data_IF_866312382850
#
_entry.id   IF_866312382850
#
_cell.length_a   1.000
_cell.length_b   1.000
_cell.length_c   1.000
_cell.angle_alpha   90.00
_cell.angle_beta   90.00
_cell.angle_gamma   90.00
#
_symmetry.space_group_name_H-M   'P 1'
#
loop_
_entity.id
_entity.type
_entity.pdbx_description
1 polymer ?
#
# COMPACT_ATOMS: atom_id res chain seq x y z
N UNK A 1 -12.89 -22.93 20.65
CA UNK A 1 -13.21 -22.53 19.49
C UNK A 1 -12.38 -21.93 18.81
N UNK A 2 -11.94 -22.58 18.34
CA UNK A 2 -10.69 -22.54 17.43
C UNK A 2 -11.70 -21.72 15.96
N UNK A 3 -13.13 -22.58 15.56
CA UNK A 3 -13.92 -22.47 14.50
C UNK A 3 -13.83 -20.89 14.53
N UNK A 4 -13.98 -19.59 15.85
CA UNK A 4 -14.97 -18.78 15.57
C UNK A 4 -13.35 -17.76 15.17
N UNK A 5 -11.89 -18.44 15.64
CA UNK A 5 -11.27 -17.64 15.03
C UNK A 5 -10.85 -17.61 13.54
N UNK A 6 -11.23 -18.41 13.02
CA UNK A 6 -11.15 -18.75 11.55
C UNK A 6 -11.57 -17.62 10.75
N UNK A 7 -13.26 -17.33 11.59
CA UNK A 7 -13.48 -16.25 10.71
C UNK A 7 -13.02 -14.84 10.59
N UNK A 8 -12.32 -14.49 11.40
CA UNK A 8 -11.49 -13.19 11.65
C UNK A 8 -10.66 -13.04 10.23
N UNK A 9 -10.72 -11.80 9.59
CA UNK A 9 -10.70 -11.64 8.07
C UNK A 9 -10.47 -10.11 8.18
N UNK A 10 -8.17 -10.51 8.25
CA UNK A 10 -7.81 -8.95 8.73
C UNK A 10 -8.14 -8.32 7.21
N UNK A 11 -7.81 -7.37 7.37
CA UNK A 11 -7.80 -6.65 5.73
C UNK A 11 -6.38 -5.25 5.76
N UNK A 12 -5.91 -5.18 4.64
CA UNK A 12 -4.85 -3.94 5.07
C UNK A 12 -5.31 -3.14 3.33
N UNK A 13 -4.96 -1.96 3.47
CA UNK A 13 -5.41 -1.47 2.35
C UNK A 13 -4.19 -0.50 2.68
N UNK A 14 -3.50 -0.29 1.22
CA UNK A 14 -2.11 0.32 0.97
C UNK A 14 -2.33 0.97 -0.09
N UNK A 15 -2.03 3.07 0.59
CA UNK A 15 -2.30 3.71 -1.10
C UNK A 15 -0.83 4.32 -1.40
N UNK A 16 -0.65 4.20 -2.65
CA UNK A 16 0.69 4.43 -2.97
C UNK A 16 0.51 5.90 -4.26
N UNK A 17 1.42 6.58 -4.34
CA UNK A 17 0.87 7.72 -5.69
C UNK A 17 1.46 6.54 -7.05
N UNK A 18 1.08 7.08 -7.83
CA UNK A 18 1.19 6.12 -9.25
C UNK A 18 2.31 7.02 -9.85
N UNK A 19 3.31 5.88 -9.76
CA UNK A 19 4.76 5.84 -9.96
C UNK A 19 5.21 4.78 -10.17
N UNK A 20 4.59 3.65 -11.14
CA UNK A 20 4.89 2.87 -11.88
C UNK A 20 5.53 1.87 -11.41
N UNK A 21 4.59 1.33 -10.17
CA UNK A 21 4.42 0.20 -9.67
C UNK A 21 4.37 -1.12 -10.65
N UNK A 22 4.80 -2.21 -10.74
CA UNK A 22 4.82 -3.21 -11.61
C UNK A 22 3.48 -4.46 -10.90
N UNK A 23 2.92 -5.09 -11.78
CA UNK A 23 2.14 -6.20 -11.42
C UNK A 23 2.70 -6.84 -10.30
N UNK A 24 4.01 -7.36 -10.57
CA UNK A 24 4.86 -8.20 -10.01
C UNK A 24 5.36 -7.17 -9.19
N UNK A 25 5.68 -6.33 -8.50
CA UNK A 25 5.81 -5.82 -7.50
C UNK A 25 4.74 -5.65 -6.41
N UNK A 26 3.53 -5.56 -6.70
CA UNK A 26 2.37 -5.51 -5.87
C UNK A 26 2.14 -7.16 -5.66
N UNK A 27 2.50 -7.76 -6.89
CA UNK A 27 2.06 -9.73 -6.19
C UNK A 27 2.91 -9.41 -5.08
N UNK A 28 3.99 -9.23 -4.86
CA UNK A 28 5.15 -9.47 -4.23
C UNK A 28 4.75 -8.98 -2.22
N UNK A 29 4.35 -7.45 -2.65
CA UNK A 29 3.88 -6.89 -1.96
C UNK A 29 2.78 -7.39 -0.93
N UNK A 30 1.43 -7.99 -1.64
CA UNK A 30 0.39 -8.69 -1.19
C UNK A 30 1.18 -9.99 -0.22
N UNK A 31 1.91 -10.84 -0.92
CA UNK A 31 1.91 -11.68 -0.52
C UNK A 31 2.92 -11.69 0.91
N UNK A 32 3.78 -10.82 0.82
CA UNK A 32 4.90 -10.53 1.80
C UNK A 32 3.60 -10.30 2.82
N UNK A 33 3.03 -9.56 2.79
CA UNK A 33 2.27 -8.91 4.01
C UNK A 33 1.27 -9.36 4.32
N UNK A 34 0.73 -10.88 3.55
CA UNK A 34 0.15 -11.53 4.03
C UNK A 34 0.91 -12.66 4.60
N UNK A 35 2.02 -12.95 4.86
CA UNK A 35 2.90 -13.39 5.20
C UNK A 35 3.16 -13.46 6.80
N UNK A 36 3.40 -11.77 6.58
CA UNK A 36 3.35 -11.71 8.01
C UNK A 36 2.39 -11.36 9.15
N UNK A 37 1.22 -11.34 8.34
CA UNK A 37 -0.55 -11.58 9.43
C UNK A 37 -0.33 -12.88 9.74
N UNK A 38 -0.02 -13.75 8.98
CA UNK A 38 -0.19 -15.42 9.57
C UNK A 38 0.82 -15.42 10.37
N UNK A 39 2.47 -14.97 10.30
CA UNK A 39 3.44 -15.31 10.91
C UNK A 39 3.28 -14.57 12.43
N UNK A 40 2.58 -13.23 12.30
CA UNK A 40 2.91 -12.46 13.64
C UNK A 40 1.54 -12.28 14.46
N UNK A 41 0.53 -12.73 13.45
CA UNK A 41 -0.95 -12.76 14.18
C UNK A 41 -1.89 -14.07 14.22
N UNK A 42 -0.92 -15.04 13.64
CA UNK A 42 -1.83 -16.27 13.22
C UNK A 42 -3.05 -15.92 12.52
N UNK A 43 -3.09 -14.82 11.46
CA UNK A 43 -4.15 -14.97 10.57
C UNK A 43 -4.38 -15.67 8.96
N UNK A 44 -5.34 -16.36 8.70
CA UNK A 44 -5.35 -17.34 8.10
C UNK A 44 -4.99 -16.99 6.33
N UNK A 45 -4.26 -17.23 5.65
CA UNK A 45 -4.00 -16.15 4.34
C UNK A 45 -5.19 -16.74 3.26
N UNK A 46 -6.11 -17.46 3.51
CA UNK A 46 -7.13 -17.16 2.71
C UNK A 46 -8.41 -16.66 3.18
N UNK A 47 -7.87 -16.10 4.59
CA UNK A 47 -9.41 -15.01 4.94
C UNK A 47 -8.58 -13.45 5.13
N UNK A 48 -7.45 -13.16 4.79
CA UNK A 48 -6.55 -12.33 4.83
C UNK A 48 -6.71 -11.22 2.97
N UNK A 49 -7.10 -10.32 2.96
CA UNK A 49 -7.37 -9.03 2.30
C UNK A 49 -6.24 -8.21 2.11
N UNK A 50 -5.77 -8.11 1.05
CA UNK A 50 -4.94 -6.95 0.58
C UNK A 50 -5.20 -6.02 -0.17
N UNK A 51 -5.37 -4.62 -0.36
CA UNK A 51 -5.89 -3.95 -1.21
C UNK A 51 -4.63 -2.84 -1.58
N UNK A 52 -4.47 -2.71 -2.89
CA UNK A 52 -3.47 -1.52 -3.01
C UNK A 52 -4.20 -0.65 -3.91
N UNK A 53 -4.17 0.92 -3.78
CA UNK A 53 -4.84 1.47 -4.54
C UNK A 53 -3.42 2.50 -4.77
N UNK A 54 -3.52 2.83 -5.97
CA UNK A 54 -2.78 3.79 -6.70
C UNK A 54 -3.75 4.93 -6.93
N UNK A 55 -2.73 5.96 -6.62
CA UNK A 55 -3.64 7.11 -6.50
C UNK A 55 -2.55 8.48 -7.41
N UNK A 56 -3.54 8.76 -8.57
CA UNK A 56 -2.94 9.98 -8.93
C UNK A 56 -2.15 11.20 -8.53
N UNK A 57 -1.18 11.63 -8.83
CA UNK A 57 -0.35 12.41 -8.00
C UNK A 57 -0.66 14.21 -7.65
N UNK A 58 -1.97 14.22 -8.87
CA UNK A 58 -2.93 15.18 -9.12
C UNK A 58 -4.03 15.52 -7.41
N UNK A 59 -4.22 14.17 -6.91
CA UNK A 59 -5.32 13.55 -5.70
C UNK A 59 -4.38 13.44 -4.46
N UNK A 60 -3.05 13.46 -4.26
CA UNK A 60 -2.47 13.28 -3.32
C UNK A 60 -1.91 14.40 -3.06
N UNK A 61 -2.19 15.44 -1.51
CA UNK A 61 -1.55 16.57 -1.15
C UNK A 61 -0.97 16.27 0.06
N UNK A 62 0.15 17.20 0.28
CA UNK A 62 0.83 17.59 1.34
C UNK A 62 1.72 18.94 1.04
N UNK A 63 2.00 19.18 2.37
CA UNK A 63 2.26 20.82 1.97
C UNK A 63 1.68 21.47 1.40
N UNK A 64 0.40 21.24 1.48
CA UNK A 64 -0.80 22.51 1.46
C UNK A 64 -0.76 22.47 -0.45
N UNK A 65 -0.38 21.91 -1.24
CA UNK A 65 -0.07 21.47 -2.64
C UNK A 65 -0.41 19.86 -2.50
N UNK A 66 -0.22 19.41 -4.67
CA UNK A 66 -0.82 18.47 -4.62
C UNK A 66 0.74 17.89 -4.54
N UNK A 67 0.92 16.61 -4.88
CA UNK A 67 2.33 16.18 -5.23
C UNK A 67 2.78 16.37 -6.33
N UNK A 68 2.04 16.61 -7.40
CA UNK A 68 2.21 16.74 -9.31
C UNK A 68 3.13 18.40 -8.52
N UNK A 69 2.72 19.15 -7.76
CA UNK A 69 3.11 20.75 -7.71
C UNK A 69 4.44 20.39 -6.71
N UNK A 70 4.35 19.79 -5.97
CA UNK A 70 5.48 20.06 -5.12
C UNK A 70 7.01 18.53 -5.77
N UNK A 71 6.73 17.85 -6.81
CA UNK A 71 7.70 17.62 -7.10
C UNK A 71 7.82 18.48 -8.19
N UNK A 72 7.36 19.22 -8.69
CA UNK A 72 7.82 20.14 -9.48
C UNK A 72 8.71 21.14 -8.72
N UNK A 73 8.45 21.62 -7.86
CA UNK A 73 8.79 22.24 -6.96
C UNK A 73 10.46 21.84 -6.58
N UNK A 74 10.09 21.11 -6.45
CA UNK A 74 11.67 20.22 -6.14
C UNK A 74 12.62 20.50 -7.17
N UNK A 75 12.21 19.56 -8.19
CA UNK A 75 13.05 19.89 -9.32
C UNK A 75 13.53 21.43 -10.32
N UNK A 76 12.65 22.26 -9.88
CA UNK A 76 12.93 23.37 -9.74
C UNK A 76 14.28 23.85 -9.23
N UNK A 77 13.97 23.57 -7.98
CA UNK A 77 15.19 23.80 -7.04
C UNK A 77 16.45 22.99 -6.72
N UNK A 78 16.49 21.98 -8.38
CA UNK A 78 17.90 21.23 -8.66
C UNK A 78 17.71 20.00 -7.65
N UNK A 79 16.40 20.00 -6.43
CA UNK A 79 16.42 19.05 -5.18
C UNK A 79 16.07 17.44 -5.96
N UNK A 80 16.57 16.40 -6.22
CA UNK A 80 15.39 15.16 -6.63
C UNK A 80 15.54 14.13 -5.45
N UNK A 81 14.66 13.02 -5.94
CA UNK A 81 14.38 12.03 -5.08
C UNK A 81 15.12 10.99 -5.33
#
# INVERSE_FOLDING_TARGET
>A
MAGHWSLVMPFVSLRITRDGVTPEQKALVIAEFTETLERVLNKRPDLTHIVIEEIDTDNWGYAGVTTTEYRKSQALTGETQ
#
